data_IF_594374002580
#
_entry.id   IF_594374002580
#
_cell.length_a   1.000
_cell.length_b   1.000
_cell.length_c   1.000
_cell.angle_alpha   90.00
_cell.angle_beta   90.00
_cell.angle_gamma   90.00
#
_symmetry.space_group_name_H-M   'P 1'
#
loop_
_entity.id
_entity.type
_entity.pdbx_description
1 polymer ?
2 polymer ?
3 non-polymer ?
4 non-polymer ?
5 water ?
#
# COMPACT_ATOMS: atom_id res chain seq x y z
N UNK A 11 0.57 4.24 22.36
CA UNK A 11 -0.37 4.15 21.20
C UNK A 11 -0.65 2.70 20.75
N UNK A 12 -1.90 2.45 20.36
CA UNK A 12 -2.32 1.14 19.89
C UNK A 12 -1.94 0.86 18.42
N UNK A 13 -1.74 -0.42 18.09
CA UNK A 13 -1.31 -0.92 16.80
C UNK A 13 -2.22 -0.59 15.60
N UNK A 14 -3.52 -0.35 15.85
CA UNK A 14 -4.52 -0.20 14.78
C UNK A 14 -4.83 1.24 14.38
N UNK A 15 -4.03 2.18 14.88
CA UNK A 15 -4.29 3.62 14.78
C UNK A 15 -3.40 4.34 13.76
N UNK A 16 -4.03 5.03 12.82
CA UNK A 16 -3.39 5.82 11.76
C UNK A 16 -3.79 7.29 11.71
N UNK A 17 -2.88 8.16 11.31
CA UNK A 17 -3.21 9.56 11.11
C UNK A 17 -3.24 9.81 9.57
N UNK A 18 -4.28 10.46 9.05
CA UNK A 18 -4.24 10.87 7.63
C UNK A 18 -4.14 12.38 7.49
N UNK A 19 -3.12 12.79 6.73
CA UNK A 19 -2.83 14.18 6.39
C UNK A 19 -2.51 14.34 4.91
N UNK A 20 -2.90 15.49 4.41
CA UNK A 20 -2.76 15.81 3.01
C UNK A 20 -1.52 16.71 3.11
N UNK A 21 -0.80 16.86 1.99
CA UNK A 21 0.18 17.92 1.83
C UNK A 21 0.18 18.25 0.34
N UNK A 22 0.59 19.47 0.05
CA UNK A 22 0.50 19.97 -1.28
C UNK A 22 1.85 20.37 -1.76
N UNK A 23 2.12 20.07 -3.01
CA UNK A 23 3.45 20.35 -3.60
C UNK A 23 3.28 20.36 -5.10
N UNK A 24 3.91 21.36 -5.72
CA UNK A 24 3.82 21.61 -7.17
C UNK A 24 2.37 21.63 -7.67
N UNK A 25 1.44 22.10 -6.84
CA UNK A 25 0.04 22.12 -7.24
C UNK A 25 -0.64 20.75 -7.22
N UNK A 26 0.04 19.72 -6.69
CA UNK A 26 -0.60 18.38 -6.58
C UNK A 26 -0.87 18.02 -5.11
N UNK A 27 -1.73 17.05 -4.88
CA UNK A 27 -2.07 16.65 -3.51
C UNK A 27 -1.48 15.30 -3.15
N UNK A 28 -0.73 15.29 -2.06
CA UNK A 28 -0.22 14.07 -1.46
C UNK A 28 -1.01 13.71 -0.21
N UNK A 29 -1.67 12.56 -0.28
CA UNK A 29 -2.30 11.96 0.90
C UNK A 29 -1.26 11.06 1.59
N UNK A 30 -1.15 11.21 2.89
CA UNK A 30 -0.15 10.55 3.71
C UNK A 30 -0.93 9.82 4.82
N UNK A 31 -0.53 8.59 5.08
CA UNK A 31 -1.04 7.81 6.18
C UNK A 31 0.17 7.47 7.01
N UNK A 32 0.13 7.84 8.30
CA UNK A 32 1.20 7.64 9.24
C UNK A 32 0.71 6.61 10.27
N UNK A 33 1.47 5.51 10.44
CA UNK A 33 1.16 4.58 11.51
C UNK A 33 1.69 5.20 12.79
N UNK A 34 0.78 5.56 13.69
CA UNK A 34 1.22 6.37 14.83
C UNK A 34 2.37 5.75 15.67
N UNK A 35 2.18 4.52 16.14
CA UNK A 35 3.14 3.86 17.03
C UNK A 35 4.56 3.65 16.44
N UNK A 36 4.65 3.59 15.11
CA UNK A 36 5.88 3.20 14.46
C UNK A 36 6.51 4.36 13.71
N UNK A 37 5.69 5.23 13.13
CA UNK A 37 6.17 6.40 12.29
C UNK A 37 6.30 5.97 10.80
N UNK A 38 5.85 4.75 10.51
CA UNK A 38 5.76 4.21 9.16
C UNK A 38 4.81 4.99 8.33
N UNK A 39 5.18 5.22 7.08
CA UNK A 39 4.24 5.96 6.25
C UNK A 39 3.94 5.26 4.94
N UNK A 40 2.78 5.54 4.39
CA UNK A 40 2.62 5.41 2.96
C UNK A 40 1.85 6.62 2.46
N UNK A 41 1.86 6.81 1.14
CA UNK A 41 1.43 8.10 0.52
C UNK A 41 1.19 7.93 -0.95
N UNK A 42 0.35 8.81 -1.51
CA UNK A 42 0.05 8.83 -2.95
C UNK A 42 -0.24 10.24 -3.32
N UNK A 43 0.07 10.56 -4.59
CA UNK A 43 -0.39 11.78 -5.20
C UNK A 43 -1.75 11.47 -5.76
N UNK A 44 -2.73 12.30 -5.44
CA UNK A 44 -4.04 12.14 -6.09
C UNK A 44 -4.32 13.48 -6.80
N UNK A 45 -5.26 13.48 -7.76
CA UNK A 45 -5.65 14.73 -8.48
C UNK A 45 -6.17 15.85 -7.52
N UNK A 46 -7.16 15.53 -6.69
CA UNK A 46 -7.62 16.47 -5.67
C UNK A 46 -8.23 15.70 -4.53
N UNK A 47 -8.42 16.40 -3.42
CA UNK A 47 -8.84 15.86 -2.16
C UNK A 47 -10.31 15.54 -2.23
N UNK A 48 -10.73 14.68 -3.16
CA UNK A 48 -12.14 14.33 -3.19
C UNK A 48 -12.45 13.14 -2.30
N UNK A 49 -13.75 12.90 -2.11
CA UNK A 49 -14.27 11.74 -1.39
C UNK A 49 -13.84 10.44 -2.03
N UNK A 50 -14.09 10.30 -3.32
CA UNK A 50 -13.72 9.09 -4.06
C UNK A 50 -12.23 8.68 -3.93
N UNK A 51 -11.32 9.65 -3.98
CA UNK A 51 -9.89 9.35 -3.97
C UNK A 51 -9.44 8.98 -2.57
N UNK A 52 -9.98 9.69 -1.59
CA UNK A 52 -9.74 9.38 -0.18
C UNK A 52 -10.23 7.98 0.17
N UNK A 53 -11.48 7.70 -0.19
CA UNK A 53 -12.11 6.40 0.04
C UNK A 53 -11.25 5.31 -0.56
N UNK A 54 -10.79 5.56 -1.79
CA UNK A 54 -9.99 4.57 -2.49
C UNK A 54 -8.66 4.36 -1.75
N UNK A 55 -8.01 5.46 -1.35
CA UNK A 55 -6.79 5.42 -0.54
C UNK A 55 -6.94 4.60 0.73
N UNK A 56 -8.01 4.87 1.47
CA UNK A 56 -8.27 4.16 2.76
C UNK A 56 -8.45 2.68 2.57
N UNK A 57 -9.15 2.34 1.51
CA UNK A 57 -9.49 0.96 1.20
C UNK A 57 -8.24 0.14 0.81
N UNK A 58 -7.28 0.82 0.18
CA UNK A 58 -6.05 0.16 -0.20
C UNK A 58 -5.27 -0.08 1.08
N UNK A 59 -5.17 0.99 1.90
CA UNK A 59 -4.45 0.96 3.19
C UNK A 59 -4.97 -0.12 4.13
N UNK A 60 -6.29 -0.19 4.25
CA UNK A 60 -6.92 -1.13 5.12
C UNK A 60 -6.83 -2.55 4.56
N UNK A 61 -6.61 -2.72 3.25
CA UNK A 61 -6.45 -4.07 2.73
C UNK A 61 -5.08 -4.63 3.10
N UNK A 62 -4.16 -3.75 3.49
CA UNK A 62 -2.80 -4.20 3.70
C UNK A 62 -2.37 -4.25 5.13
N UNK A 63 -2.95 -3.40 5.94
CA UNK A 63 -2.69 -3.36 7.35
C UNK A 63 -3.99 -3.56 8.13
N UNK A 64 -3.90 -3.94 9.42
CA UNK A 64 -5.13 -4.12 10.17
C UNK A 64 -5.47 -2.77 10.83
N UNK A 65 -6.22 -1.97 10.07
CA UNK A 65 -6.53 -0.59 10.37
C UNK A 65 -7.82 -0.55 11.21
N UNK A 66 -7.70 -0.10 12.45
CA UNK A 66 -8.88 -0.05 13.33
C UNK A 66 -9.34 1.40 13.35
N UNK A 67 -8.40 2.32 13.50
CA UNK A 67 -8.82 3.68 13.73
C UNK A 67 -8.15 4.66 12.83
N UNK A 68 -8.92 5.59 12.25
CA UNK A 68 -8.27 6.72 11.58
C UNK A 68 -8.57 8.11 12.17
N UNK A 69 -7.49 8.86 12.48
CA UNK A 69 -7.54 10.28 12.89
C UNK A 69 -7.32 11.12 11.66
N UNK A 70 -8.20 12.09 11.41
CA UNK A 70 -8.14 12.86 10.17
C UNK A 70 -8.08 14.30 10.55
N UNK A 71 -7.75 15.14 9.57
CA UNK A 71 -7.86 16.59 9.72
C UNK A 71 -9.32 17.08 9.58
N UNK A 72 -10.30 16.17 9.53
CA UNK A 72 -11.71 16.56 9.29
C UNK A 72 -11.97 17.45 8.04
N UNK A 73 -11.10 17.37 7.03
CA UNK A 73 -11.30 18.13 5.79
C UNK A 73 -12.55 17.62 5.13
N UNK A 74 -13.03 18.32 4.12
CA UNK A 74 -14.35 17.95 3.56
C UNK A 74 -14.32 16.59 2.89
N UNK A 75 -13.16 16.18 2.36
CA UNK A 75 -13.01 14.79 1.83
C UNK A 75 -13.43 13.68 2.83
N UNK A 76 -13.17 13.90 4.11
CA UNK A 76 -13.45 12.89 5.15
C UNK A 76 -14.87 12.92 5.67
N UNK A 77 -15.60 14.01 5.41
CA UNK A 77 -16.94 14.13 5.91
C UNK A 77 -17.93 13.64 4.86
N UNK A 78 -17.45 13.38 3.65
CA UNK A 78 -18.28 12.84 2.57
C UNK A 78 -18.82 11.45 2.91
N UNK A 79 -19.91 11.04 2.26
CA UNK A 79 -20.57 9.79 2.63
C UNK A 79 -19.83 8.62 1.95
N UNK A 80 -19.16 8.91 0.83
CA UNK A 80 -18.24 7.99 0.19
C UNK A 80 -17.17 7.44 1.15
N UNK A 81 -16.54 8.31 1.93
CA UNK A 81 -15.52 7.92 2.91
C UNK A 81 -16.15 7.22 4.11
N UNK A 82 -17.16 7.85 4.69
CA UNK A 82 -17.94 7.20 5.73
C UNK A 82 -18.33 5.78 5.29
N UNK A 83 -18.85 5.61 4.08
CA UNK A 83 -19.23 4.25 3.64
C UNK A 83 -18.00 3.36 3.44
N UNK A 84 -16.87 3.94 3.06
CA UNK A 84 -15.65 3.15 2.95
C UNK A 84 -15.20 2.63 4.31
N UNK A 85 -15.29 3.49 5.31
CA UNK A 85 -14.85 3.16 6.66
C UNK A 85 -15.77 2.16 7.35
N UNK A 86 -17.07 2.31 7.13
CA UNK A 86 -18.02 1.32 7.60
C UNK A 86 -17.82 -0.04 6.93
N UNK A 87 -17.53 -0.06 5.63
CA UNK A 87 -17.31 -1.35 4.94
C UNK A 87 -16.07 -2.02 5.50
N UNK A 88 -15.04 -1.23 5.78
CA UNK A 88 -13.80 -1.80 6.28
C UNK A 88 -13.80 -1.98 7.80
N UNK A 89 -14.89 -1.60 8.48
CA UNK A 89 -14.91 -1.54 9.94
C UNK A 89 -13.79 -0.64 10.48
N UNK A 90 -13.68 0.57 9.96
CA UNK A 90 -12.66 1.47 10.48
C UNK A 90 -13.37 2.51 11.32
N UNK A 91 -12.88 2.76 12.50
CA UNK A 91 -13.40 3.88 13.30
C UNK A 91 -12.77 5.18 12.84
N UNK A 92 -13.63 6.07 12.36
CA UNK A 92 -13.18 7.33 11.86
C UNK A 92 -13.38 8.41 12.91
N UNK A 93 -12.30 9.11 13.21
CA UNK A 93 -12.23 10.06 14.26
C UNK A 93 -11.73 11.41 13.68
N UNK A 94 -12.70 12.21 13.25
CA UNK A 94 -12.45 13.50 12.63
C UNK A 94 -12.14 14.59 13.68
N UNK A 95 -11.13 15.42 13.37
CA UNK A 95 -10.68 16.52 14.24
C UNK A 95 -9.75 16.11 15.37
N UNK A 96 -9.54 14.80 15.57
CA UNK A 96 -8.69 14.30 16.65
C UNK A 96 -7.21 14.32 16.24
N UNK A 97 -6.38 15.03 17.02
CA UNK A 97 -5.01 15.31 16.61
C UNK A 97 -3.99 14.28 17.08
N UNK A 98 -2.73 14.50 16.68
CA UNK A 98 -1.57 13.84 17.27
C UNK A 98 -0.26 14.48 16.80
N UNK A 106 3.83 14.23 13.15
CA UNK A 106 2.87 13.97 12.07
C UNK A 106 2.61 15.24 11.23
N UNK A 107 2.88 16.41 11.82
CA UNK A 107 2.87 17.66 11.07
C UNK A 107 4.30 17.97 10.70
N UNK A 108 5.20 17.44 11.54
CA UNK A 108 6.61 17.34 11.24
C UNK A 108 6.79 16.34 10.10
N UNK A 109 5.96 15.28 10.13
CA UNK A 109 5.97 14.24 9.10
C UNK A 109 5.89 14.84 7.70
N UNK A 110 5.13 15.92 7.54
CA UNK A 110 5.01 16.63 6.27
C UNK A 110 6.23 17.42 5.83
N UNK A 111 6.83 18.14 6.77
CA UNK A 111 8.06 18.86 6.55
C UNK A 111 9.20 17.86 6.27
N UNK A 112 9.18 16.70 6.93
CA UNK A 112 10.22 15.69 6.73
C UNK A 112 10.08 15.06 5.35
N UNK A 113 8.86 14.66 5.03
CA UNK A 113 8.63 14.08 3.75
C UNK A 113 8.95 15.03 2.57
N UNK A 114 8.53 16.28 2.62
CA UNK A 114 8.88 17.25 1.56
C UNK A 114 10.38 17.45 1.55
N UNK A 115 11.03 17.25 2.68
CA UNK A 115 12.47 17.37 2.67
C UNK A 115 13.08 16.21 1.86
N UNK A 116 12.69 14.99 2.19
CA UNK A 116 13.25 13.86 1.49
C UNK A 116 12.85 13.93 0.01
N UNK A 117 11.62 14.37 -0.28
CA UNK A 117 11.23 14.56 -1.68
C UNK A 117 12.21 15.50 -2.39
N UNK A 118 12.66 16.56 -1.71
CA UNK A 118 13.67 17.51 -2.26
C UNK A 118 14.95 16.82 -2.70
N UNK A 119 15.44 15.89 -1.87
CA UNK A 119 16.69 15.13 -2.07
C UNK A 119 16.67 14.11 -3.25
N UNK A 120 15.49 13.61 -3.62
CA UNK A 120 15.38 12.63 -4.71
C UNK A 120 14.71 13.22 -5.94
N UNK A 121 14.22 14.44 -5.85
CA UNK A 121 13.31 14.98 -6.85
C UNK A 121 13.96 14.96 -8.25
N UNK A 122 15.28 15.19 -8.30
CA UNK A 122 16.00 15.24 -9.58
C UNK A 122 16.27 13.86 -10.19
N UNK A 123 16.02 12.79 -9.44
CA UNK A 123 16.16 11.43 -10.00
C UNK A 123 14.87 10.87 -10.61
N UNK A 124 13.81 11.68 -10.63
CA UNK A 124 12.51 11.22 -11.12
C UNK A 124 11.99 12.19 -12.17
N UNK A 125 11.36 11.66 -13.23
CA UNK A 125 10.70 12.55 -14.20
C UNK A 125 9.45 13.20 -13.62
N UNK A 126 8.71 12.43 -12.82
CA UNK A 126 7.43 12.88 -12.26
C UNK A 126 7.40 12.91 -10.76
N UNK A 127 6.66 13.87 -10.21
CA UNK A 127 6.61 14.04 -8.77
C UNK A 127 6.20 12.73 -8.12
N UNK A 128 5.18 12.11 -8.65
CA UNK A 128 4.66 10.92 -7.99
C UNK A 128 5.74 9.85 -7.69
N UNK A 129 6.76 9.73 -8.57
CA UNK A 129 7.84 8.80 -8.40
C UNK A 129 8.80 9.30 -7.28
N UNK A 130 8.99 10.61 -7.21
CA UNK A 130 9.77 11.23 -6.16
C UNK A 130 9.14 10.99 -4.78
N UNK A 131 7.80 10.94 -4.73
CA UNK A 131 7.03 10.69 -3.47
C UNK A 131 7.24 9.30 -3.02
N UNK A 132 7.15 8.32 -3.91
CA UNK A 132 7.43 6.94 -3.52
C UNK A 132 8.87 6.66 -3.13
N UNK A 133 9.78 7.29 -3.81
CA UNK A 133 11.19 7.14 -3.42
C UNK A 133 11.38 7.69 -2.02
N UNK A 134 10.71 8.81 -1.72
CA UNK A 134 10.79 9.43 -0.42
C UNK A 134 10.17 8.56 0.68
N UNK A 135 8.99 8.01 0.42
CA UNK A 135 8.39 6.99 1.29
C UNK A 135 9.38 5.84 1.61
N UNK A 136 9.87 5.20 0.55
CA UNK A 136 10.92 4.20 0.71
C UNK A 136 12.02 4.71 1.65
N UNK A 137 12.51 5.92 1.47
CA UNK A 137 13.69 6.32 2.24
C UNK A 137 13.30 6.56 3.69
N UNK A 138 12.18 7.25 3.89
CA UNK A 138 11.63 7.41 5.22
C UNK A 138 11.50 6.07 5.92
N UNK A 139 10.87 5.09 5.28
CA UNK A 139 10.55 3.81 5.94
C UNK A 139 11.71 2.88 6.28
N UNK A 140 12.80 3.03 5.54
CA UNK A 140 14.07 2.29 5.74
C UNK A 140 15.18 2.94 6.57
N UNK A 141 15.00 4.17 7.01
CA UNK A 141 16.04 4.84 7.75
C UNK A 141 16.14 4.35 9.19
N UNK A 142 17.37 4.00 9.59
CA UNK A 142 17.72 3.71 10.96
C UNK A 142 17.49 4.95 11.78
N UNK A 143 16.53 4.84 12.70
CA UNK A 143 16.25 5.90 13.66
C UNK A 143 17.03 5.55 14.94
N UNK A 144 17.77 6.54 15.46
CA UNK A 144 18.54 6.40 16.69
C UNK A 144 19.78 5.53 16.53
N UNK A 145 20.81 6.06 15.86
CA UNK A 145 22.08 5.35 15.70
C UNK A 145 22.03 4.10 14.83
N UNK A 146 23.02 3.23 15.00
CA UNK A 146 23.14 2.02 14.17
C UNK A 146 22.72 0.75 14.92
N UNK A 147 22.38 0.92 16.20
CA UNK A 147 21.74 -0.14 16.97
C UNK A 147 20.21 -0.12 16.82
N UNK A 148 19.72 0.78 15.98
CA UNK A 148 18.27 1.05 15.87
C UNK A 148 17.46 0.25 14.86
N UNK A 149 16.19 0.64 14.72
CA UNK A 149 15.21 0.00 13.84
C UNK A 149 14.56 1.06 12.97
N UNK A 150 14.17 0.65 11.79
CA UNK A 150 13.60 1.58 10.83
C UNK A 150 12.11 1.52 11.09
N UNK A 151 11.39 2.59 10.69
CA UNK A 151 9.93 2.59 10.75
C UNK A 151 9.28 1.30 10.15
N UNK A 152 9.75 0.82 9.00
CA UNK A 152 9.18 -0.41 8.39
C UNK A 152 9.43 -1.64 9.24
N UNK A 153 10.55 -1.65 9.98
CA UNK A 153 10.78 -2.72 10.95
C UNK A 153 9.85 -2.54 12.14
N UNK A 154 9.68 -1.30 12.61
CA UNK A 154 8.85 -1.15 13.83
C UNK A 154 7.38 -1.53 13.61
N UNK A 155 6.80 -1.16 12.47
CA UNK A 155 5.40 -1.53 12.23
C UNK A 155 5.13 -3.05 12.25
N UNK A 156 5.89 -3.81 11.50
CA UNK A 156 5.73 -5.27 11.46
C UNK A 156 5.92 -5.91 12.89
N UNK A 157 6.89 -5.41 13.65
CA UNK A 157 7.04 -5.69 15.05
C UNK A 157 5.80 -5.37 15.90
N UNK A 158 5.21 -4.21 15.69
CA UNK A 158 4.03 -3.87 16.51
C UNK A 158 2.80 -4.68 16.11
N UNK A 159 2.66 -4.98 14.82
CA UNK A 159 1.41 -5.51 14.27
C UNK A 159 1.32 -7.02 14.37
N UNK A 160 2.49 -7.65 14.37
CA UNK A 160 2.69 -9.08 14.40
C UNK A 160 1.97 -9.68 15.59
N UNK A 161 1.16 -10.71 15.32
CA UNK A 161 0.35 -11.31 16.34
C UNK A 161 1.03 -12.57 16.92
N UNK A 162 1.80 -13.28 16.11
CA UNK A 162 2.49 -14.51 16.56
C UNK A 162 3.93 -14.60 16.04
N UNK B 12 12.44 -17.21 1.53
CA UNK B 12 12.89 -15.85 1.95
C UNK B 12 11.67 -14.98 2.30
N UNK B 13 11.80 -14.16 3.36
CA UNK B 13 10.83 -13.09 3.61
C UNK B 13 10.70 -12.12 2.41
N UNK B 14 11.64 -12.16 1.45
CA UNK B 14 11.76 -11.11 0.43
C UNK B 14 11.34 -11.44 -1.01
N UNK B 15 10.72 -12.59 -1.24
CA UNK B 15 10.38 -13.09 -2.59
C UNK B 15 8.92 -12.87 -2.94
N UNK B 16 8.70 -12.22 -4.08
CA UNK B 16 7.39 -11.83 -4.53
C UNK B 16 7.19 -12.31 -5.94
N UNK B 17 5.96 -12.56 -6.30
CA UNK B 17 5.69 -12.83 -7.68
C UNK B 17 4.77 -11.72 -8.18
N UNK B 18 5.03 -11.22 -9.37
CA UNK B 18 4.20 -10.16 -9.91
C UNK B 18 3.51 -10.70 -11.18
N UNK B 19 2.22 -10.42 -11.29
CA UNK B 19 1.40 -10.95 -12.35
C UNK B 19 0.42 -9.93 -12.92
N UNK B 20 0.08 -10.15 -14.20
CA UNK B 20 -0.85 -9.32 -14.94
C UNK B 20 -2.18 -10.03 -14.87
N UNK B 21 -3.27 -9.30 -14.69
CA UNK B 21 -4.57 -9.90 -15.00
C UNK B 21 -5.50 -8.91 -15.74
N UNK B 22 -6.27 -9.45 -16.68
CA UNK B 22 -7.09 -8.62 -17.55
C UNK B 22 -8.56 -8.91 -17.37
N UNK B 23 -9.33 -7.91 -16.95
CA UNK B 23 -10.80 -8.00 -17.02
C UNK B 23 -11.50 -6.67 -17.15
N UNK B 24 -12.70 -6.71 -17.72
CA UNK B 24 -13.47 -5.50 -18.12
C UNK B 24 -12.65 -4.46 -18.91
N UNK B 25 -11.62 -4.94 -19.61
CA UNK B 25 -10.82 -4.09 -20.51
C UNK B 25 -9.65 -3.38 -19.86
N UNK B 26 -9.63 -3.31 -18.53
CA UNK B 26 -8.51 -2.69 -17.82
C UNK B 26 -7.48 -3.77 -17.40
N UNK B 27 -6.28 -3.36 -16.95
CA UNK B 27 -5.24 -4.27 -16.47
C UNK B 27 -5.12 -4.22 -14.94
N UNK B 28 -4.99 -5.40 -14.31
CA UNK B 28 -4.67 -5.53 -12.86
C UNK B 28 -3.28 -6.16 -12.67
N UNK B 29 -2.49 -5.46 -11.88
CA UNK B 29 -1.15 -5.88 -11.52
C UNK B 29 -1.23 -6.45 -10.12
N UNK B 30 -0.87 -7.72 -9.98
CA UNK B 30 -1.02 -8.43 -8.73
C UNK B 30 0.37 -8.85 -8.22
N UNK B 31 0.70 -8.37 -7.03
CA UNK B 31 1.89 -8.88 -6.35
C UNK B 31 1.47 -9.84 -5.21
N UNK B 32 2.11 -10.99 -5.19
CA UNK B 32 1.89 -12.04 -4.19
C UNK B 32 3.19 -12.26 -3.45
N UNK B 33 3.13 -12.24 -2.15
CA UNK B 33 4.25 -12.52 -1.30
C UNK B 33 4.16 -14.05 -1.23
N UNK B 34 5.14 -14.73 -1.80
CA UNK B 34 5.12 -16.18 -2.02
C UNK B 34 4.90 -17.03 -0.75
N UNK B 35 5.60 -16.71 0.32
CA UNK B 35 5.63 -17.50 1.58
C UNK B 35 4.37 -17.29 2.40
N UNK B 36 3.57 -16.23 2.09
CA UNK B 36 2.36 -15.95 2.87
C UNK B 36 1.03 -15.97 2.09
N UNK B 37 1.04 -15.65 0.79
CA UNK B 37 -0.19 -15.57 0.03
C UNK B 37 -0.84 -14.18 0.11
N UNK B 38 -0.15 -13.28 0.78
CA UNK B 38 -0.55 -11.88 0.89
C UNK B 38 -0.47 -11.22 -0.47
N UNK B 39 -1.48 -10.42 -0.81
CA UNK B 39 -1.51 -9.74 -2.10
C UNK B 39 -1.61 -8.21 -2.00
N UNK B 40 -0.97 -7.53 -2.95
CA UNK B 40 -1.43 -6.20 -3.38
C UNK B 40 -1.70 -6.13 -4.88
N UNK B 41 -2.59 -5.21 -5.27
CA UNK B 41 -3.08 -5.07 -6.64
C UNK B 41 -3.41 -3.62 -6.96
N UNK B 42 -3.11 -3.20 -8.17
CA UNK B 42 -3.43 -1.83 -8.59
C UNK B 42 -3.97 -2.00 -9.97
N UNK B 43 -4.97 -1.19 -10.27
CA UNK B 43 -5.66 -1.28 -11.53
C UNK B 43 -5.12 -0.11 -12.34
N UNK B 44 -4.68 -0.39 -13.56
CA UNK B 44 -3.98 0.56 -14.40
C UNK B 44 -4.59 0.48 -15.84
N UNK B 45 -4.45 1.56 -16.62
CA UNK B 45 -5.06 1.60 -17.97
C UNK B 45 -4.43 0.55 -18.91
N UNK B 46 -3.10 0.53 -18.89
CA UNK B 46 -2.30 -0.36 -19.69
C UNK B 46 -1.09 -0.79 -18.87
N UNK B 47 -0.59 -1.96 -19.26
CA UNK B 47 0.55 -2.64 -18.71
C UNK B 47 1.83 -1.98 -19.27
N UNK B 48 2.25 -0.88 -18.67
CA UNK B 48 3.35 -0.11 -19.21
C UNK B 48 4.58 -0.26 -18.29
N UNK B 49 5.77 0.09 -18.80
CA UNK B 49 7.01 0.19 -18.02
C UNK B 49 6.88 1.23 -16.90
N UNK B 50 6.43 2.43 -17.22
CA UNK B 50 6.04 3.45 -16.21
C UNK B 50 5.22 2.95 -14.99
N UNK B 51 4.15 2.20 -15.23
CA UNK B 51 3.22 1.73 -14.16
C UNK B 51 3.80 0.59 -13.33
N UNK B 52 4.49 -0.31 -14.01
CA UNK B 52 5.19 -1.39 -13.39
C UNK B 52 6.26 -0.89 -12.41
N UNK B 53 7.09 0.05 -12.86
CA UNK B 53 8.16 0.60 -12.05
C UNK B 53 7.59 1.28 -10.85
N UNK B 54 6.61 2.11 -11.09
CA UNK B 54 5.89 2.83 -10.09
C UNK B 54 5.27 1.87 -9.05
N UNK B 55 4.60 0.83 -9.53
CA UNK B 55 4.03 -0.21 -8.67
C UNK B 55 5.13 -0.86 -7.80
N UNK B 56 6.22 -1.29 -8.44
CA UNK B 56 7.33 -1.88 -7.71
C UNK B 56 7.93 -0.91 -6.68
N UNK B 57 7.97 0.39 -6.98
CA UNK B 57 8.50 1.33 -5.98
C UNK B 57 7.60 1.45 -4.70
N UNK B 58 6.29 1.49 -4.90
CA UNK B 58 5.32 1.50 -3.80
C UNK B 58 5.54 0.24 -2.98
N UNK B 59 5.56 -0.91 -3.68
CA UNK B 59 5.73 -2.24 -3.07
C UNK B 59 6.96 -2.26 -2.23
N UNK B 60 8.09 -1.87 -2.82
CA UNK B 60 9.33 -1.91 -2.06
C UNK B 60 9.44 -0.90 -0.90
N UNK B 61 8.74 0.24 -0.95
CA UNK B 61 8.75 1.22 0.18
C UNK B 61 8.00 0.70 1.44
N UNK B 62 7.20 -0.33 1.23
CA UNK B 62 6.30 -0.88 2.22
C UNK B 62 6.89 -2.18 2.83
N UNK B 63 7.28 -3.11 1.96
CA UNK B 63 7.76 -4.42 2.37
C UNK B 63 9.22 -4.58 2.02
N UNK B 64 9.93 -5.55 2.62
CA UNK B 64 11.35 -5.71 2.25
C UNK B 64 11.51 -6.57 1.05
N UNK B 65 11.43 -6.00 -0.15
CA UNK B 65 11.37 -6.78 -1.39
C UNK B 65 12.80 -7.01 -1.88
N UNK B 66 13.17 -8.27 -2.14
CA UNK B 66 14.53 -8.63 -2.53
C UNK B 66 14.47 -9.13 -3.96
N UNK B 67 13.53 -10.01 -4.25
CA UNK B 67 13.52 -10.67 -5.53
C UNK B 67 12.07 -10.62 -5.99
N UNK B 68 11.86 -10.23 -7.24
CA UNK B 68 10.55 -10.37 -7.85
C UNK B 68 10.62 -11.32 -9.02
N UNK B 69 9.61 -12.19 -9.10
CA UNK B 69 9.43 -13.16 -10.19
C UNK B 69 8.33 -12.64 -11.08
N UNK B 70 8.55 -12.57 -12.38
CA UNK B 70 7.65 -11.83 -13.26
C UNK B 70 7.33 -12.67 -14.47
N UNK B 71 6.22 -12.40 -15.17
CA UNK B 71 6.01 -13.10 -16.45
C UNK B 71 7.21 -12.57 -17.28
N UNK B 72 7.30 -12.68 -18.60
CA UNK B 72 8.52 -12.00 -19.14
C UNK B 72 8.27 -10.83 -20.13
N UNK B 73 7.17 -10.11 -19.89
CA UNK B 73 6.70 -9.00 -20.71
C UNK B 73 7.66 -7.83 -20.78
N UNK B 74 7.46 -6.98 -21.78
CA UNK B 74 8.36 -5.88 -22.05
C UNK B 74 8.19 -4.79 -21.04
N UNK B 75 7.00 -4.71 -20.45
CA UNK B 75 6.79 -3.86 -19.29
C UNK B 75 7.79 -4.13 -18.17
N UNK B 76 8.32 -5.34 -18.03
CA UNK B 76 9.28 -5.60 -16.94
C UNK B 76 10.70 -5.36 -17.35
N UNK B 77 10.91 -5.03 -18.60
CA UNK B 77 12.29 -4.94 -19.05
C UNK B 77 12.70 -3.56 -19.59
N UNK B 78 11.77 -2.59 -19.53
CA UNK B 78 12.14 -1.23 -19.84
C UNK B 78 13.26 -0.68 -18.91
N UNK B 79 13.88 0.40 -19.36
CA UNK B 79 14.99 0.94 -18.60
C UNK B 79 14.48 1.63 -17.34
N UNK B 80 13.21 2.02 -17.35
CA UNK B 80 12.60 2.68 -16.21
C UNK B 80 12.36 1.65 -15.09
N UNK B 81 11.88 0.47 -15.43
CA UNK B 81 11.81 -0.62 -14.50
C UNK B 81 13.20 -1.03 -13.95
N UNK B 82 14.22 -1.14 -14.81
CA UNK B 82 15.55 -1.47 -14.31
C UNK B 82 16.12 -0.43 -13.44
N UNK B 83 15.98 0.86 -13.76
CA UNK B 83 16.40 1.93 -12.84
C UNK B 83 15.63 1.88 -11.51
N UNK B 84 14.34 1.60 -11.53
CA UNK B 84 13.58 1.44 -10.25
C UNK B 84 14.08 0.27 -9.41
N UNK B 85 14.32 -0.84 -10.09
CA UNK B 85 14.77 -2.08 -9.45
C UNK B 85 16.23 -1.89 -8.99
N UNK B 86 17.06 -1.26 -9.80
CA UNK B 86 18.40 -0.99 -9.31
C UNK B 86 18.35 -0.05 -8.10
N UNK B 87 17.60 1.06 -8.20
CA UNK B 87 17.49 1.99 -7.06
C UNK B 87 16.97 1.31 -5.79
N UNK B 88 16.01 0.39 -5.92
CA UNK B 88 15.35 -0.18 -4.74
C UNK B 88 16.06 -1.40 -4.22
N UNK B 89 17.05 -1.88 -4.97
CA UNK B 89 17.80 -3.04 -4.57
C UNK B 89 17.04 -4.31 -4.81
N UNK B 90 16.19 -4.30 -5.83
CA UNK B 90 15.34 -5.44 -6.14
C UNK B 90 16.01 -6.28 -7.23
N UNK B 91 15.98 -7.58 -7.12
CA UNK B 91 16.53 -8.44 -8.15
C UNK B 91 15.39 -8.98 -9.04
N UNK B 92 15.48 -8.78 -10.35
CA UNK B 92 14.54 -9.43 -11.30
C UNK B 92 15.03 -10.80 -11.74
N UNK B 93 14.08 -11.71 -11.96
CA UNK B 93 14.34 -13.11 -12.31
C UNK B 93 13.25 -13.65 -13.24
N UNK B 106 1.93 -18.29 -6.78
CA UNK B 106 1.15 -19.32 -7.46
C UNK B 106 -0.09 -18.65 -8.05
N UNK B 107 -0.57 -19.19 -9.17
CA UNK B 107 -1.88 -18.84 -9.75
C UNK B 107 -2.99 -19.16 -8.75
N UNK B 108 -2.62 -20.00 -7.78
CA UNK B 108 -3.42 -20.34 -6.60
C UNK B 108 -4.05 -19.12 -5.90
N UNK B 109 -3.31 -18.00 -5.82
CA UNK B 109 -3.84 -16.73 -5.29
C UNK B 109 -4.18 -15.71 -6.41
N UNK B 110 -4.36 -16.20 -7.64
CA UNK B 110 -4.65 -15.37 -8.83
C UNK B 110 -6.03 -15.66 -9.45
N UNK B 111 -6.35 -16.94 -9.50
CA UNK B 111 -7.69 -17.40 -9.83
C UNK B 111 -8.56 -17.03 -8.64
N UNK B 112 -7.94 -17.09 -7.46
CA UNK B 112 -8.61 -16.73 -6.23
C UNK B 112 -9.00 -15.25 -6.21
N UNK B 113 -8.11 -14.37 -6.71
CA UNK B 113 -8.46 -12.95 -6.74
C UNK B 113 -9.65 -12.69 -7.66
N UNK B 114 -9.63 -13.36 -8.81
CA UNK B 114 -10.68 -13.28 -9.82
C UNK B 114 -12.03 -13.70 -9.24
N UNK B 115 -12.04 -14.87 -8.61
CA UNK B 115 -13.21 -15.42 -7.91
C UNK B 115 -13.74 -14.31 -6.97
N UNK B 116 -12.89 -13.74 -6.14
CA UNK B 116 -13.36 -12.79 -5.12
C UNK B 116 -13.92 -11.52 -5.75
N UNK B 117 -13.27 -11.03 -6.80
CA UNK B 117 -13.73 -9.79 -7.44
C UNK B 117 -15.17 -10.02 -7.89
N UNK B 118 -15.43 -11.20 -8.44
CA UNK B 118 -16.77 -11.54 -8.95
C UNK B 118 -17.85 -11.74 -7.90
N UNK B 119 -17.45 -12.11 -6.68
CA UNK B 119 -18.43 -12.26 -5.60
C UNK B 119 -18.91 -10.92 -4.99
N UNK B 120 -18.04 -9.90 -5.03
CA UNK B 120 -18.34 -8.55 -4.51
C UNK B 120 -18.42 -7.51 -5.61
N UNK B 121 -18.20 -7.91 -6.85
CA UNK B 121 -18.20 -6.94 -7.95
C UNK B 121 -19.47 -6.11 -7.95
N UNK B 122 -20.62 -6.74 -7.76
CA UNK B 122 -21.91 -6.04 -7.81
C UNK B 122 -21.99 -4.89 -6.79
N UNK B 123 -21.22 -5.03 -5.70
CA UNK B 123 -21.20 -4.07 -4.62
C UNK B 123 -20.53 -2.73 -4.96
N UNK B 124 -19.87 -2.66 -6.10
CA UNK B 124 -19.19 -1.44 -6.51
C UNK B 124 -19.40 -1.10 -7.97
N UNK B 125 -19.38 0.19 -8.28
CA UNK B 125 -19.51 0.67 -9.66
C UNK B 125 -18.18 0.41 -10.40
N UNK B 126 -17.09 0.98 -9.89
CA UNK B 126 -15.80 0.90 -10.58
C UNK B 126 -15.04 -0.36 -10.25
N UNK B 127 -14.47 -0.96 -11.29
CA UNK B 127 -13.60 -2.14 -11.17
C UNK B 127 -12.54 -1.96 -10.08
N UNK B 128 -11.95 -0.77 -10.03
CA UNK B 128 -10.91 -0.37 -9.11
C UNK B 128 -11.28 -0.75 -7.69
N UNK B 129 -12.49 -0.33 -7.32
CA UNK B 129 -12.96 -0.38 -5.96
C UNK B 129 -13.22 -1.83 -5.55
N UNK B 130 -13.85 -2.63 -6.41
CA UNK B 130 -14.03 -4.07 -6.14
C UNK B 130 -12.68 -4.82 -6.06
N UNK B 131 -11.69 -4.39 -6.85
CA UNK B 131 -10.37 -4.98 -6.76
C UNK B 131 -9.83 -4.80 -5.35
N UNK B 132 -9.83 -3.58 -4.82
CA UNK B 132 -9.31 -3.32 -3.48
C UNK B 132 -10.20 -3.90 -2.38
N UNK B 133 -11.51 -3.99 -2.61
CA UNK B 133 -12.34 -4.81 -1.68
C UNK B 133 -11.89 -6.30 -1.63
N UNK B 134 -11.63 -6.87 -2.81
CA UNK B 134 -11.20 -8.24 -2.92
C UNK B 134 -9.83 -8.49 -2.34
N UNK B 135 -8.91 -7.54 -2.48
CA UNK B 135 -7.61 -7.60 -1.80
C UNK B 135 -7.79 -7.55 -0.29
N UNK B 136 -8.58 -6.59 0.19
CA UNK B 136 -9.03 -6.59 1.59
C UNK B 136 -9.49 -7.96 2.05
N UNK B 137 -10.51 -8.50 1.41
CA UNK B 137 -11.14 -9.77 1.84
C UNK B 137 -10.13 -10.91 1.82
N UNK B 138 -9.34 -10.98 0.75
CA UNK B 138 -8.30 -11.99 0.70
C UNK B 138 -7.27 -11.87 1.82
N UNK B 139 -6.79 -10.67 2.08
CA UNK B 139 -5.72 -10.54 3.08
C UNK B 139 -6.18 -10.76 4.54
N UNK B 140 -7.49 -10.59 4.79
CA UNK B 140 -8.01 -10.67 6.16
C UNK B 140 -8.76 -11.92 6.45
N UNK B 141 -8.99 -12.76 5.43
CA UNK B 141 -9.65 -14.02 5.66
C UNK B 141 -8.78 -15.01 6.39
N UNK B 142 -9.27 -15.46 7.55
CA UNK B 142 -8.64 -16.48 8.34
C UNK B 142 -8.67 -17.74 7.53
N UNK B 143 -7.55 -18.41 7.42
CA UNK B 143 -7.57 -19.76 6.84
C UNK B 143 -7.62 -20.81 7.97
N UNK B 144 -8.41 -21.86 7.78
CA UNK B 144 -8.62 -22.93 8.76
C UNK B 144 -9.50 -22.46 9.93
N UNK B 145 -9.50 -23.23 11.01
CA UNK B 145 -10.43 -23.03 12.11
C UNK B 145 -9.80 -22.13 13.16
N UNK B 146 -10.26 -22.27 14.39
CA UNK B 146 -9.62 -21.50 15.45
C UNK B 146 -8.18 -22.01 15.59
N UNK B 147 -7.20 -21.12 15.53
CA UNK B 147 -5.79 -21.48 15.32
C UNK B 147 -5.28 -21.03 13.95
N UNK B 148 -6.20 -20.64 13.08
CA UNK B 148 -5.83 -20.23 11.71
C UNK B 148 -5.25 -18.83 11.68
N UNK B 149 -4.67 -18.47 10.55
CA UNK B 149 -4.13 -17.14 10.32
C UNK B 149 -4.70 -16.58 9.03
N UNK B 150 -4.69 -15.25 8.85
CA UNK B 150 -4.95 -14.70 7.54
C UNK B 150 -3.61 -14.50 6.84
N UNK B 151 -3.64 -14.36 5.52
CA UNK B 151 -2.45 -13.98 4.75
C UNK B 151 -1.79 -12.71 5.29
N UNK B 152 -2.59 -11.66 5.53
CA UNK B 152 -2.12 -10.42 6.26
C UNK B 152 -1.31 -10.61 7.53
N UNK B 153 -1.81 -11.48 8.41
CA UNK B 153 -0.98 -11.96 9.59
C UNK B 153 0.24 -12.80 9.24
N UNK B 154 0.15 -13.70 8.26
CA UNK B 154 1.33 -14.52 7.91
C UNK B 154 2.50 -13.65 7.45
N UNK B 155 2.25 -12.65 6.61
CA UNK B 155 3.33 -11.80 6.12
C UNK B 155 4.03 -11.08 7.25
N UNK B 156 3.27 -10.36 8.07
CA UNK B 156 3.93 -9.60 9.15
C UNK B 156 4.62 -10.54 10.15
N UNK B 157 4.03 -11.69 10.44
CA UNK B 157 4.69 -12.71 11.31
C UNK B 157 6.00 -13.20 10.69
N UNK B 158 5.95 -13.56 9.39
CA UNK B 158 7.17 -14.05 8.72
C UNK B 158 8.31 -13.00 8.78
N UNK B 159 7.96 -11.73 8.53
CA UNK B 159 8.95 -10.66 8.50
C UNK B 159 9.35 -10.21 9.89
N UNK B 160 8.41 -10.24 10.83
CA UNK B 160 8.78 -9.95 12.21
C UNK B 160 9.76 -11.04 12.71
N UNK B 161 9.46 -12.31 12.44
CA UNK B 161 10.38 -13.41 12.82
C UNK B 161 11.76 -13.20 12.21
N UNK B 162 11.77 -12.90 10.93
CA UNK B 162 13.02 -12.73 10.21
C UNK B 162 13.83 -11.55 10.75
N UNK B 163 13.18 -10.50 11.25
CA UNK B 163 13.93 -9.41 11.88
C UNK B 163 14.65 -9.86 13.19
N UNK B 164 14.72 -11.18 13.42
CA UNK B 164 15.61 -11.74 14.47
C UNK B 164 16.66 -12.73 13.95
N UNK C 1 -24.21 1.58 -2.69
CA UNK C 1 -23.21 2.63 -2.67
C UNK C 1 -21.83 2.18 -3.17
N UNK C 3 -18.67 3.60 -3.46
CA UNK C 3 -17.87 4.39 -4.44
C UNK C 3 -18.58 5.43 -5.25
N UNK C 4 -20.02 5.31 -5.27
CA UNK C 4 -21.08 6.14 -5.89
C UNK C 4 -22.47 5.67 -5.38
N UNK C 6 -26.19 3.74 -4.46
CA UNK C 6 -26.48 2.91 -3.30
C UNK C 6 -25.67 1.62 -2.96
#
# INVERSE_FOLDING_TARGET
MGSHMHGQVDSSPGIWQLDCTHLEGKVILVAVHVASGYIEAEVIPAETGQETAYFLLKLAGRWPVKTVHTDNGSNFTSTTVKAACDWAGIKQEDGIPYNPQSQGVIESMNKELKKIIGQVRDQAEHLKTAVQMAVFIHNHKRKGGIGGYSAGERIVDIIATDIQTKE
MGSHMHGQVDSSPGIWQLDCTHLEGKVILVAVHVASGYIEAEVIPAETGQETAYFLLKLAGRWPVKTVHTDNGSNFTSTTVKAACDWAGIKQEDGIPYNPQSQGVIESMNKELKKIIGQVRDQAEHLKTAVQMAVFIHNHKRKGGIGGYSAGERIVDIIATDIQTKE
KXDNXP
#
